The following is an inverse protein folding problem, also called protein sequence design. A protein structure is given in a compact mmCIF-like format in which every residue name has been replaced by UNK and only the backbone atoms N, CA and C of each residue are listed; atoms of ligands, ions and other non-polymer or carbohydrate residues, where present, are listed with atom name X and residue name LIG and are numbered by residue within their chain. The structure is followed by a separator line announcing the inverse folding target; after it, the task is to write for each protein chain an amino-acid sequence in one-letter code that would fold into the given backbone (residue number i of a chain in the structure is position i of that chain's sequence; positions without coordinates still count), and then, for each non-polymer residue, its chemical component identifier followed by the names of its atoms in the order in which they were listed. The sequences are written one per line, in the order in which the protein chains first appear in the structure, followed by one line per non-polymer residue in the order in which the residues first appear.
data_IF_884945030257
#
_entry.id   IF_884945030257
#
_cell.length_a   1.000
_cell.length_b   1.000
_cell.length_c   1.000
_cell.angle_alpha   90.00
_cell.angle_beta   90.00
_cell.angle_gamma   90.00
#
_symmetry.space_group_name_H-M   'P 1'
#
loop_
_entity.id
_entity.type
_entity.pdbx_description
1 polymer ?
#
# COMPACT_ATOMS: atom_id res chain seq x y z
N UNK A 1 9.29 5.96 -16.40
CA UNK A 1 7.93 5.57 -17.10
C UNK A 1 6.84 5.45 -16.46
N UNK A 2 5.68 6.53 -17.08
CA UNK A 2 4.07 5.83 -15.97
C UNK A 2 4.08 4.38 -15.86
N UNK A 3 3.20 4.03 -15.06
CA UNK A 3 2.45 2.37 -15.53
C UNK A 3 1.36 2.54 -16.45
N UNK A 4 0.50 3.57 -16.06
CA UNK A 4 -0.37 3.72 -16.85
C UNK A 4 -0.87 5.68 -17.02
N UNK A 5 -2.20 5.67 -17.95
CA UNK A 5 -2.71 7.03 -18.07
C UNK A 5 -2.82 7.79 -16.55
N UNK A 6 -3.61 6.83 -15.78
CA UNK A 6 -3.44 7.43 -14.02
C UNK A 6 -2.28 7.73 -12.98
N UNK A 7 -1.52 6.38 -13.14
CA UNK A 7 -0.79 6.06 -12.51
C UNK A 7 1.01 6.21 -12.68
N UNK A 8 1.74 7.20 -11.95
CA UNK A 8 3.21 7.51 -12.58
C UNK A 8 3.65 6.26 -12.09
N UNK A 9 3.67 6.13 -10.49
CA UNK A 9 4.47 5.17 -10.09
C UNK A 9 3.81 4.43 -8.77
N UNK A 10 4.66 3.01 -8.64
CA UNK A 10 4.08 2.26 -7.50
C UNK A 10 4.86 1.84 -6.60
N UNK A 11 4.83 1.86 -5.41
CA UNK A 11 6.06 1.19 -4.23
C UNK A 11 5.50 0.91 -3.48
N UNK A 12 5.67 -0.44 -3.26
CA UNK A 12 5.33 -1.56 -2.01
C UNK A 12 6.34 -1.12 -0.87
N UNK A 13 5.40 -1.11 0.19
CA UNK A 13 5.65 -0.86 1.86
C UNK A 13 4.95 -1.62 2.75
N UNK A 14 5.70 -1.99 3.85
CA UNK A 14 5.60 -2.58 4.91
C UNK A 14 4.98 -1.74 5.99
N UNK A 15 4.02 -1.71 6.68
CA UNK A 15 3.61 -0.87 7.79
C UNK A 15 4.44 -1.45 9.16
N UNK A 16 4.90 -0.72 9.66
CA UNK A 16 5.48 -0.87 10.94
C UNK A 16 4.18 -1.00 12.33
N UNK A 17 4.81 -1.28 13.23
CA UNK A 17 4.00 -1.74 14.58
C UNK A 17 3.91 -0.30 15.36
N UNK A 18 3.34 0.87 15.79
CA UNK A 18 2.82 1.53 16.56
C UNK A 18 3.99 2.12 17.46
N UNK A 19 4.88 1.10 18.14
CA UNK A 19 5.61 1.84 18.95
C UNK A 19 7.18 1.76 18.06
N UNK A 20 6.77 1.29 16.99
CA UNK A 20 8.24 1.42 16.27
C UNK A 20 8.04 2.86 15.08
N UNK A 21 7.00 3.82 15.12
CA UNK A 21 6.45 4.89 14.48
C UNK A 21 7.66 6.08 15.07
N UNK A 22 8.27 6.61 14.00
CA UNK A 22 9.25 7.97 14.42
C UNK A 22 8.27 8.81 14.95
N UNK A 23 7.55 9.23 14.92
CA UNK A 23 6.51 9.95 15.45
C UNK A 23 6.04 9.58 17.18
N UNK A 24 6.61 8.29 17.36
CA UNK A 24 6.15 7.87 18.58
C UNK A 24 7.79 7.83 19.65
N UNK A 25 8.62 6.64 19.52
CA UNK A 25 9.68 6.39 19.98
C UNK A 25 10.69 7.43 20.59
N UNK A 26 11.22 8.42 19.09
CA UNK A 26 12.07 9.71 19.57
C UNK A 26 11.22 10.52 20.30
N UNK A 27 9.84 10.97 20.11
CA UNK A 27 9.15 11.88 21.22
C UNK A 27 9.38 11.26 23.03
N UNK A 28 8.82 9.70 22.70
CA UNK A 28 9.09 9.36 24.16
C UNK A 28 10.20 9.59 24.81
N UNK A 29 11.07 8.89 23.98
CA UNK A 29 12.94 9.50 24.70
C UNK A 29 12.78 10.73 25.07
N UNK A 30 11.96 12.08 24.21
CA UNK A 30 12.58 13.40 24.11
C UNK A 30 11.88 13.38 25.51
N UNK A 31 10.66 13.21 26.60
CA UNK A 31 10.28 13.37 27.24
C UNK A 31 10.79 13.21 28.76
N UNK A 32 10.95 11.61 27.89
CA UNK A 32 12.06 11.15 29.43
C UNK A 32 13.25 11.91 29.46
N UNK A 33 14.33 12.06 28.44
CA UNK A 33 15.02 13.27 28.92
C UNK A 33 14.95 14.59 29.39
N UNK A 34 13.35 15.08 29.09
CA UNK A 34 13.15 16.00 29.40
C UNK A 34 12.78 16.39 30.82
N UNK A 35 12.27 15.57 31.14
CA UNK A 35 11.63 15.23 32.77
C UNK A 35 12.77 14.66 33.72
N UNK A 36 13.59 14.13 33.15
CA UNK A 36 14.87 13.81 33.73
C UNK A 36 15.56 15.42 34.13
N UNK A 37 16.14 15.79 33.15
CA UNK A 37 17.06 17.24 33.27
C UNK A 37 15.84 17.95 34.26
N UNK A 38 14.52 18.31 34.09
CA UNK A 38 13.72 19.10 34.60
C UNK A 38 13.99 18.60 36.44
N UNK A 39 13.78 17.50 36.45
CA UNK A 39 13.75 16.92 38.01
C UNK A 39 15.05 17.20 38.43
N UNK A 40 16.19 16.87 37.77
CA UNK A 40 17.49 16.32 38.84
C UNK A 40 18.45 17.80 38.37
N UNK A 41 18.63 18.16 37.49
CA UNK A 41 18.90 19.82 37.14
C UNK A 41 18.27 20.85 37.70
N UNK A 42 17.46 21.77 37.31
CA UNK A 42 16.56 22.77 37.53
C UNK A 42 15.81 22.45 39.13
N UNK A 43 15.34 21.38 39.25
CA UNK A 43 14.60 21.41 40.68
C UNK A 43 12.91 21.44 40.31
N UNK A 44 12.44 20.58 40.54
CA UNK A 44 10.73 20.64 40.21
C UNK A 44 9.86 21.69 41.24
N UNK A 45 10.45 21.86 42.55
CA UNK A 45 9.81 23.17 42.83
C UNK A 45 10.33 24.46 42.31
N UNK A 46 11.50 24.70 42.23
CA UNK A 46 12.11 25.99 42.07
C UNK A 46 11.78 26.49 40.40
N UNK A 47 11.62 25.48 39.45
CA UNK A 47 11.24 25.80 38.07
C UNK A 47 10.37 25.24 37.41
N UNK A 48 9.09 25.25 37.99
CA UNK A 48 8.20 24.33 37.78
C UNK A 48 7.29 24.99 36.47
N UNK A 49 7.17 26.06 36.35
CA UNK A 49 6.41 26.52 34.92
C UNK A 49 7.84 26.69 33.74
N UNK A 50 9.19 26.39 33.70
CA UNK A 50 9.82 25.98 32.75
C UNK A 50 9.80 24.67 32.44
N UNK A 51 9.46 23.67 33.26
CA UNK A 51 9.12 22.27 33.05
C UNK A 51 8.03 21.77 32.28
N UNK A 52 6.98 22.45 32.46
CA UNK A 52 5.65 22.76 31.99
C UNK A 52 5.84 23.33 30.31
N UNK A 53 6.58 24.77 30.40
CA UNK A 53 6.80 25.07 28.72
C UNK A 53 7.41 24.19 28.31
N UNK A 54 8.61 23.63 28.48
CA UNK A 54 9.42 22.42 27.77
C UNK A 54 8.59 21.26 27.41
N UNK A 55 7.87 20.58 28.08
CA UNK A 55 7.26 19.91 27.90
C UNK A 55 5.73 20.20 27.07
N UNK A 56 5.09 21.09 27.03
CA UNK A 56 4.36 21.95 26.16
C UNK A 56 4.57 22.01 24.82
N UNK A 57 6.23 22.42 24.65
CA UNK A 57 7.31 22.59 23.19
C UNK A 57 7.37 21.34 22.65
N UNK A 58 7.69 20.51 23.36
CA UNK A 58 7.72 18.83 22.26
C UNK A 58 6.51 18.31 21.96
N UNK A 59 5.37 18.31 23.02
CA UNK A 59 4.38 18.10 22.70
C UNK A 59 3.58 18.94 21.27
N UNK A 60 3.81 20.20 21.17
CA UNK A 60 3.64 21.35 19.85
C UNK A 60 4.37 20.59 19.00
N UNK A 61 5.54 20.75 18.75
CA UNK A 61 6.37 19.86 17.89
C UNK A 61 5.89 17.84 17.43
N UNK A 62 5.40 17.18 18.30
CA UNK A 62 4.92 15.79 17.87
C UNK A 62 3.82 15.97 17.18
N UNK A 63 3.12 16.99 17.79
CA UNK A 63 1.54 17.09 17.18
C UNK A 63 1.56 17.54 15.65
N UNK A 64 2.30 18.76 15.62
CA UNK A 64 2.99 19.09 14.29
C UNK A 64 3.45 17.91 12.95
N UNK A 65 4.85 16.94 13.86
CA UNK A 65 4.80 15.42 13.08
C UNK A 65 3.85 15.20 12.56
N UNK A 66 2.86 14.63 13.34
CA UNK A 66 1.27 13.49 13.20
C UNK A 66 0.88 14.31 12.18
N UNK A 67 0.40 15.60 12.22
CA UNK A 67 -0.13 16.35 11.20
C UNK A 67 0.68 16.50 9.94
N UNK A 68 1.90 16.85 9.85
CA UNK A 68 2.41 16.52 8.54
C UNK A 68 2.23 14.82 8.27
N UNK A 69 2.35 13.73 8.72
CA UNK A 69 2.38 12.82 8.60
C UNK A 69 0.99 11.98 7.89
N UNK A 70 -0.18 13.35 8.59
CA UNK A 70 -1.68 12.90 7.81
C UNK A 70 -2.04 13.87 6.35
N UNK A 71 -1.03 14.63 6.13
CA UNK A 71 -0.99 15.75 5.12
C UNK A 71 -0.40 15.12 3.90
N UNK A 72 1.01 14.60 4.10
CA UNK A 72 1.58 14.26 3.13
C UNK A 72 1.54 12.69 3.49
N UNK A 73 1.43 11.62 2.05
CA UNK A 73 1.88 10.40 2.32
C UNK A 73 3.10 9.80 1.49
N UNK A 74 4.04 10.86 1.65
CA UNK A 74 5.62 10.82 1.63
C UNK A 74 5.78 10.92 2.76
N UNK A 75 5.30 12.02 3.69
CA UNK A 75 5.78 11.96 5.02
C UNK A 75 5.32 10.71 5.95
N UNK A 76 4.17 10.15 5.93
CA UNK A 76 3.70 9.14 6.63
C UNK A 76 4.32 7.49 6.08
N UNK A 77 4.85 7.75 5.25
CA UNK A 77 5.89 6.36 4.89
C UNK A 77 6.79 6.43 5.20
N UNK A 78 7.90 7.81 5.23
CA UNK A 78 8.77 7.94 5.99
C UNK A 78 9.01 7.41 7.48
N UNK A 79 7.52 8.18 7.88
CA UNK A 79 7.32 7.69 9.60
C UNK A 79 6.95 6.42 10.18
N UNK A 80 6.08 5.64 9.23
CA UNK A 80 5.50 4.95 10.01
C UNK A 80 5.20 3.70 8.95
N UNK A 81 6.28 3.23 7.76
CA UNK A 81 6.26 2.39 6.93
C UNK A 81 8.00 2.22 6.79
N UNK A 82 8.26 0.79 6.25
CA UNK A 82 9.47 0.01 5.38
C UNK A 82 9.45 0.22 4.09
N UNK A 83 9.87 0.25 3.09
CA UNK A 83 10.18 -0.04 1.74
C UNK A 83 10.11 -0.92 1.62
N UNK A 84 9.15 -2.03 0.74
CA UNK A 84 9.45 -3.29 0.85
C UNK A 84 9.52 -3.84 -0.84
N UNK A 85 10.71 -4.92 -1.34
CA UNK A 85 11.08 -5.02 -2.33
C UNK A 85 10.09 -6.08 -2.94
N UNK A 86 9.83 -6.74 -2.32
CA UNK A 86 8.80 -8.05 -2.57
C UNK A 86 6.96 -7.89 -2.76
N UNK A 87 6.08 -7.75 -3.30
CA UNK A 87 5.02 -7.15 -3.21
C UNK A 87 4.25 -8.46 -2.46
N UNK A 88 4.82 -10.08 -2.73
CA UNK A 88 4.17 -10.90 -1.85
C UNK A 88 3.99 -10.26 -0.18
N UNK A 89 5.21 -9.59 0.14
CA UNK A 89 5.58 -9.50 1.93
C UNK A 89 5.13 -7.87 1.77
N UNK A 90 4.70 -6.99 0.96
CA UNK A 90 4.00 -6.30 0.94
C UNK A 90 2.75 -5.86 1.89
N UNK A 91 2.32 -4.75 2.45
CA UNK A 91 1.30 -4.53 3.20
C UNK A 91 0.50 -3.33 2.41
N UNK A 92 1.05 -2.51 2.32
CA UNK A 92 0.57 -1.38 1.79
C UNK A 92 1.11 -1.08 0.33
N UNK A 93 0.80 0.12 -0.16
CA UNK A 93 0.91 0.47 -1.99
C UNK A 93 0.92 1.91 -1.93
N UNK A 94 2.01 2.88 -2.01
CA UNK A 94 1.88 4.54 -2.10
C UNK A 94 1.60 4.51 -3.80
N UNK A 95 0.77 4.84 -4.01
CA UNK A 95 0.55 5.03 -5.23
C UNK A 95 0.57 6.78 -5.73
N UNK A 96 1.12 6.96 -6.74
CA UNK A 96 1.53 8.30 -7.38
C UNK A 96 1.18 8.51 -8.30
N UNK A 97 0.01 9.44 -8.31
CA UNK A 97 -0.48 9.47 -9.65
C UNK A 97 0.10 10.93 -11.08
N UNK A 98 -0.02 10.67 -12.11
CA UNK A 98 0.06 11.10 -13.37
C UNK A 98 -0.62 12.73 -13.02
N UNK A 99 0.05 13.54 -13.80
CA UNK A 99 -0.22 15.24 -13.81
C UNK A 99 -1.57 15.41 -13.73
N UNK A 100 -2.34 15.83 -12.67
CA UNK A 100 -3.81 16.66 -12.90
C UNK A 100 -4.45 15.20 -12.78
N UNK A 101 -4.43 13.69 -12.46
CA UNK A 101 -5.24 12.57 -11.89
C UNK A 101 -4.99 12.65 -10.48
N UNK A 102 -5.55 14.02 -9.50
CA UNK A 102 -5.37 13.84 -7.70
C UNK A 102 -3.62 13.58 -6.82
N UNK A 103 -4.24 13.16 -5.82
CA UNK A 103 -3.19 13.06 -5.35
C UNK A 103 -2.32 12.29 -4.78
N UNK A 104 -1.48 12.11 -4.47
CA UNK A 104 -0.40 10.43 -3.95
C UNK A 104 -1.68 9.51 -2.64
N UNK A 105 -1.67 8.11 -3.16
CA UNK A 105 -2.09 7.73 -2.17
C UNK A 105 -1.27 6.48 -1.40
N UNK A 106 -1.98 6.43 0.10
CA UNK A 106 -1.03 5.01 0.43
C UNK A 106 -2.63 3.94 0.72
N UNK A 107 -2.27 2.86 -0.35
CA UNK A 107 -3.70 2.02 -0.14
C UNK A 107 -2.86 0.46 0.53
N UNK A 108 -3.83 -0.27 0.87
CA UNK A 108 -3.97 -1.76 1.14
C UNK A 108 -3.69 -2.67 -0.03
N UNK A 109 -2.75 -3.38 0.19
CA UNK A 109 -2.42 -4.59 -0.60
C UNK A 109 -3.46 -5.37 0.15
N UNK A 110 -4.15 -5.89 -1.09
CA UNK A 110 -5.38 -7.09 -1.23
C UNK A 110 -4.94 -8.80 -1.60
N UNK A 111 -5.56 -9.38 -0.79
CA UNK A 111 -4.66 -11.07 -0.95
C UNK A 111 -6.04 -11.71 -1.41
N UNK A 112 -6.24 -12.41 -2.21
CA UNK A 112 -7.53 -13.37 -2.45
C UNK A 112 -6.85 -14.68 -2.70
N UNK A 113 -7.38 -15.77 -2.18
CA UNK A 113 -6.95 -17.36 -2.26
C UNK A 113 -7.50 -17.36 -3.49
N UNK A 114 -7.25 -18.12 -4.31
CA UNK A 114 -7.66 -18.34 -5.84
C UNK A 114 -8.21 -20.19 -5.14
N UNK A 115 -9.44 -20.40 -5.16
CA UNK A 115 -9.34 -21.63 -4.98
C UNK A 115 -10.35 -22.52 -6.07
N UNK A 116 -9.55 -22.61 -7.40
CA UNK A 116 -10.34 -23.43 -8.47
C UNK A 116 -10.97 -24.76 -8.32
N UNK A 117 -11.02 -25.19 -8.55
CA UNK A 117 -11.11 -26.88 -9.08
C UNK A 117 -9.80 -27.54 -9.11
N UNK A 118 -9.75 -28.48 -8.60
CA UNK A 118 -8.61 -29.22 -9.19
C UNK A 118 -7.66 -29.45 -10.01
N UNK A 119 -8.99 -29.33 -11.54
CA UNK A 119 -8.84 -29.55 -12.77
C UNK A 119 -7.74 -27.88 -13.15
N UNK A 120 -8.00 -26.66 -13.06
CA UNK A 120 -7.30 -25.77 -13.33
C UNK A 120 -5.91 -25.21 -12.85
N UNK A 121 -5.55 -26.65 -11.91
CA UNK A 121 -4.28 -26.67 -11.71
C UNK A 121 -2.92 -27.23 -12.68
N UNK A 122 -4.10 -28.15 -14.24
CA UNK A 122 -3.59 -28.81 -14.90
C UNK A 122 -3.63 -27.63 -16.24
N UNK A 123 -3.94 -26.63 -16.43
CA UNK A 123 -4.04 -25.90 -17.72
C UNK A 123 -3.02 -24.50 -17.12
N UNK A 124 -2.72 -24.11 -15.83
CA UNK A 124 -1.51 -23.50 -15.61
C UNK A 124 -0.26 -24.13 -16.07
N UNK A 125 -0.35 -25.42 -16.53
CA UNK A 125 1.04 -25.75 -16.67
C UNK A 125 1.81 -25.18 -17.97
N UNK A 126 0.81 -24.76 -18.26
CA UNK A 126 1.35 -24.18 -20.03
C UNK A 126 1.93 -22.47 -20.06
N UNK A 127 1.64 -21.91 -18.37
CA UNK A 127 1.37 -20.29 -18.64
C UNK A 127 2.27 -19.84 -17.47
N UNK A 128 2.21 -20.89 -16.29
CA UNK A 128 2.86 -20.42 -15.24
C UNK A 128 3.71 -21.23 -13.74
N UNK A 129 5.12 -20.83 -13.98
CA UNK A 129 6.13 -21.51 -13.72
C UNK A 129 5.99 -21.00 -11.81
N UNK A 130 5.02 -20.86 -11.19
CA UNK A 130 4.88 -19.95 -10.06
C UNK A 130 4.44 -21.71 -9.29
N UNK A 131 5.54 -21.63 -8.07
CA UNK A 131 5.95 -22.65 -7.32
C UNK A 131 4.31 -23.24 -6.32
N UNK A 132 4.07 -24.29 -5.91
CA UNK A 132 2.85 -25.12 -5.81
C UNK A 132 2.56 -24.01 -4.15
N UNK A 133 1.87 -23.09 -4.04
CA UNK A 133 0.85 -23.37 -2.55
C UNK A 133 -0.60 -22.32 -2.78
N UNK A 134 -1.69 -22.32 -3.64
CA UNK A 134 -2.56 -22.06 -3.65
C UNK A 134 -2.61 -20.33 -4.17
N UNK A 135 -2.68 -20.11 -5.79
CA UNK A 135 -2.11 -19.01 -6.26
C UNK A 135 -2.94 -17.98 -5.42
N UNK A 136 -2.36 -16.93 -5.03
CA UNK A 136 -3.02 -15.92 -4.26
C UNK A 136 -3.00 -14.65 -5.18
N UNK A 137 -3.90 -14.28 -5.19
CA UNK A 137 -4.50 -13.00 -6.28
C UNK A 137 -3.51 -11.56 -5.46
N UNK A 138 -2.65 -10.65 -5.86
CA UNK A 138 -2.10 -9.72 -5.29
C UNK A 138 -2.89 -8.56 -5.41
N UNK A 139 -3.41 -7.57 -5.18
CA UNK A 139 -4.12 -6.82 -5.95
C UNK A 139 -4.76 -5.52 -4.93
N UNK A 140 -4.62 -4.56 -5.43
CA UNK A 140 -5.32 -3.15 -4.55
C UNK A 140 -6.12 -2.37 -5.86
N UNK A 141 -6.88 -1.55 -4.94
CA UNK A 141 -8.00 -0.34 -5.40
C UNK A 141 -7.32 0.98 -5.49
N UNK A 142 -7.58 1.77 -6.50
CA UNK A 142 -6.47 3.67 -6.19
C UNK A 142 -7.78 3.65 -7.89
N UNK A 143 -8.82 4.95 -7.17
CA UNK A 143 -9.59 5.87 -7.47
C UNK A 143 -10.82 4.74 -8.49
N UNK A 144 -10.87 3.65 -7.72
CA UNK A 144 -12.17 2.81 -8.57
C UNK A 144 -11.66 1.61 -9.67
N UNK A 145 -9.80 2.07 -9.58
CA UNK A 145 -9.49 0.99 -10.91
C UNK A 145 -9.20 -0.19 -9.73
N UNK A 146 -8.59 -1.17 -10.45
CA UNK A 146 -8.33 -2.51 -10.04
C UNK A 146 -6.61 -2.61 -10.59
N UNK A 147 -6.18 -3.03 -9.47
CA UNK A 147 -4.69 -3.07 -10.41
C UNK A 147 -4.07 -4.45 -9.89
N UNK A 148 -3.61 -5.45 -10.53
CA UNK A 148 -3.53 -6.59 -10.07
C UNK A 148 -1.81 -6.93 -10.56
N UNK A 149 -1.20 -7.78 -9.50
CA UNK A 149 0.26 -8.11 -9.47
C UNK A 149 0.08 -9.05 -10.88
N UNK A 150 0.89 -8.68 -12.16
CA UNK A 150 1.55 -9.63 -12.50
C UNK A 150 2.84 -10.78 -11.88
N UNK A 151 2.85 -11.86 -11.67
CA UNK A 151 3.31 -13.18 -11.61
C UNK A 151 4.65 -12.81 -12.40
N UNK A 152 5.15 -12.78 -13.64
CA UNK A 152 6.29 -12.81 -14.22
C UNK A 152 6.81 -11.37 -14.15
N UNK A 153 6.12 -10.20 -14.62
CA UNK A 153 6.57 -9.08 -14.67
C UNK A 153 7.46 -8.74 -12.75
N UNK A 154 6.39 -8.90 -12.20
CA UNK A 154 6.13 -8.57 -10.56
C UNK A 154 5.85 -7.27 -10.32
N UNK A 155 5.25 -6.74 -11.58
CA UNK A 155 4.44 -5.44 -11.33
C UNK A 155 3.44 -5.53 -11.38
N UNK A 156 2.68 -4.39 -10.95
CA UNK A 156 1.20 -3.95 -11.27
C UNK A 156 0.49 -3.41 -12.51
N UNK A 157 -0.54 -4.14 -12.76
CA UNK A 157 -0.89 -3.49 -14.25
C UNK A 157 -2.49 -3.51 -14.01
N UNK A 158 -3.06 -2.64 -14.92
CA UNK A 158 -4.62 -2.76 -14.63
C UNK A 158 -4.95 -3.83 -15.66
N UNK A 159 -5.87 -3.95 -15.56
CA UNK A 159 -6.98 -4.59 -16.86
C UNK A 159 -7.20 -3.93 -18.20
N UNK A 160 -6.63 -4.41 -19.06
CA UNK A 160 -6.44 -3.66 -20.66
C UNK A 160 -7.34 -4.93 -21.15
N UNK A 161 -9.04 -4.21 -21.47
CA UNK A 161 -9.90 -4.60 -22.04
C UNK A 161 -9.45 -4.80 -23.83
N UNK A 162 -9.72 -5.72 -24.45
CA UNK A 162 -9.55 -6.21 -25.55
C UNK A 162 -10.16 -5.68 -26.54
N UNK A 163 -10.19 -4.15 -26.87
CA UNK A 163 -11.30 -3.44 -27.65
C UNK A 163 -10.59 -3.31 -28.90
N UNK A 164 -9.63 -3.79 -29.42
CA UNK A 164 -8.75 -3.81 -30.84
C UNK A 164 -9.37 -5.08 -31.85
N UNK A 165 -9.87 -6.11 -31.52
CA UNK A 165 -10.71 -7.07 -32.19
C UNK A 165 -11.41 -6.67 -33.76
N UNK A 166 -11.15 -6.97 -34.53
CA UNK A 166 -11.74 -7.15 -36.24
C UNK A 166 -13.56 -6.97 -35.75
N UNK A 167 -14.52 -6.46 -36.40
CA UNK A 167 -16.06 -6.45 -36.78
C UNK A 167 -16.43 -7.36 -36.53
N UNK A 168 -15.65 -8.77 -37.39
CA UNK A 168 -16.22 -10.11 -37.50
C UNK A 168 -16.45 -10.57 -36.04
N UNK A 169 -15.20 -10.47 -35.30
CA UNK A 169 -15.26 -11.28 -34.13
C UNK A 169 -15.95 -10.78 -33.25
N UNK A 170 -16.26 -9.13 -32.97
CA UNK A 170 -17.95 -8.93 -32.01
C UNK A 170 -19.63 -9.11 -32.63
N UNK A 171 -19.54 -9.20 -34.10
CA UNK A 171 -20.34 -10.14 -35.13
C UNK A 171 -20.84 -11.34 -34.56
N UNK A 172 -19.55 -12.38 -34.26
CA UNK A 172 -19.64 -14.20 -34.12
C UNK A 172 -20.39 -13.74 -32.35
N UNK A 173 -19.67 -13.22 -31.15
CA UNK A 173 -19.68 -13.51 -30.26
C UNK A 173 -20.86 -14.01 -29.69
N UNK A 174 -21.10 -14.99 -29.10
CA UNK A 174 -22.58 -15.31 -28.04
C UNK A 174 -22.34 -15.45 -27.01
N UNK A 175 -21.71 -14.62 -26.69
CA UNK A 175 -21.46 -14.41 -25.05
C UNK A 175 -20.56 -15.79 -24.09
N UNK A 176 -20.76 -15.65 -23.16
CA UNK A 176 -19.70 -16.69 -22.47
C UNK A 176 -20.45 -17.96 -22.16
N UNK A 177 -19.68 -19.17 -23.17
CA UNK A 177 -20.37 -20.29 -22.78
C UNK A 177 -19.81 -21.69 -22.28
N UNK A 178 -18.81 -21.68 -21.34
CA UNK A 178 -19.22 -22.26 -19.82
C UNK A 178 -18.41 -21.30 -18.67
N UNK A 179 -19.08 -22.46 -18.02
CA UNK A 179 -18.93 -21.56 -16.55
C UNK A 179 -17.39 -21.35 -16.13
N UNK A 180 -16.22 -22.44 -16.70
CA UNK A 180 -15.02 -22.29 -16.53
C UNK A 180 -14.45 -20.69 -17.49
N UNK A 181 -14.89 -20.63 -18.36
CA UNK A 181 -14.93 -18.82 -19.18
C UNK A 181 -15.49 -17.65 -17.98
N UNK A 182 -16.28 -18.64 -17.69
CA UNK A 182 -17.31 -17.17 -16.55
C UNK A 182 -16.10 -17.11 -15.36
N UNK A 183 -15.69 -18.32 -14.58
CA UNK A 183 -15.00 -17.98 -13.61
C UNK A 183 -13.44 -17.25 -13.95
N UNK A 184 -13.01 -17.56 -15.24
CA UNK A 184 -11.47 -17.41 -15.57
C UNK A 184 -12.23 -15.93 -15.80
N UNK A 185 -13.23 -15.33 -16.55
CA UNK A 185 -13.55 -14.03 -16.52
C UNK A 185 -13.67 -13.01 -15.49
N UNK A 186 -14.53 -13.66 -14.33
CA UNK A 186 -14.64 -12.83 -13.04
C UNK A 186 -13.26 -12.81 -12.01
N UNK A 187 -12.23 -13.86 -12.37
CA UNK A 187 -10.88 -13.51 -11.78
C UNK A 187 -10.24 -12.62 -12.48
N UNK A 188 -10.17 -12.52 -13.96
CA UNK A 188 -9.53 -11.19 -14.45
C UNK A 188 -10.09 -10.04 -14.32
N UNK A 189 -11.50 -9.63 -14.42
CA UNK A 189 -11.86 -8.62 -14.35
C UNK A 189 -12.71 -8.12 -12.89
N UNK A 190 -13.27 -8.61 -12.09
CA UNK A 190 -13.67 -8.87 -10.79
C UNK A 190 -14.70 -8.70 -10.77
#
# INVERSE_FOLDING_TARGET
MAVDALVESITTYCSRPIWAHLYATPFAVLYASWFYIWSSAYGYEEYYELGLIGAAIIGLLQALVILFSHWFVGVKCALSCVYEKDPHKATLVKVVPTPNNGWAELVPLRRTRVIGPLFLQFISMAYIHVQRAGCTKVWFEFQKIHYTLDPETNTFSTVVFDSHRPMKYYQQSRGVESDEQLEETKYLYG
#
